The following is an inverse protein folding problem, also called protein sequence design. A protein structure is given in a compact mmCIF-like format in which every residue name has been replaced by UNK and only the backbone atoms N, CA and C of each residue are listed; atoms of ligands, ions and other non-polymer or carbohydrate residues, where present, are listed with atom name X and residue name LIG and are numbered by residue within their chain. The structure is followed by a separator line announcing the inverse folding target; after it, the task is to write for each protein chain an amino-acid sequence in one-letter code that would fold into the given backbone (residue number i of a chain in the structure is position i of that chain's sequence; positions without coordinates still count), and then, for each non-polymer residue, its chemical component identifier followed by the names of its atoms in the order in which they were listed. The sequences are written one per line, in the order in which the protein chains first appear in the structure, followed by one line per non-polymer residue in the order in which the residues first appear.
data_IF_934261981849
#
_entry.id   IF_934261981849
#
_cell.length_a   1.000
_cell.length_b   1.000
_cell.length_c   1.000
_cell.angle_alpha   90.00
_cell.angle_beta   90.00
_cell.angle_gamma   90.00
#
_symmetry.space_group_name_H-M   'P 1'
#
loop_
_entity.id
_entity.type
_entity.pdbx_description
1 polymer ?
#
# COMPACT_ATOMS: atom_id res chain seq x y z
N UNK A 1 18.98 2.65 13.22
CA UNK A 1 18.11 3.38 12.27
C UNK A 1 18.34 4.49 11.47
N UNK A 2 18.30 4.72 10.45
CA UNK A 2 18.76 5.71 9.67
C UNK A 2 17.14 6.88 9.50
N UNK A 3 18.20 8.21 9.84
CA UNK A 3 16.68 9.05 10.06
C UNK A 3 15.43 9.06 9.11
N UNK A 4 15.84 8.69 7.49
CA UNK A 4 15.09 8.79 7.15
C UNK A 4 13.67 8.29 6.89
N UNK A 5 14.05 6.81 7.71
CA UNK A 5 12.61 6.02 8.31
C UNK A 5 12.19 6.59 8.69
N UNK A 6 12.54 6.95 10.40
CA UNK A 6 11.62 7.84 10.97
C UNK A 6 10.93 9.06 10.59
N UNK A 7 11.57 9.68 9.45
CA UNK A 7 11.04 10.54 9.00
C UNK A 7 9.96 10.78 7.99
N UNK A 8 9.76 9.84 7.15
CA UNK A 8 8.90 9.11 6.20
C UNK A 8 7.42 8.61 7.06
N UNK A 9 7.59 8.24 8.18
CA UNK A 9 6.37 7.43 9.18
C UNK A 9 5.97 8.72 9.86
N UNK A 10 6.70 9.97 10.17
CA UNK A 10 6.46 11.03 10.37
C UNK A 10 5.29 11.63 9.43
N UNK A 11 5.97 11.66 8.55
CA UNK A 11 5.44 12.38 7.44
C UNK A 11 3.99 11.72 6.81
N UNK A 12 4.30 10.31 6.72
CA UNK A 12 3.29 9.75 6.65
C UNK A 12 1.82 9.66 7.54
N UNK A 13 2.16 9.83 8.63
CA UNK A 13 0.79 10.41 10.07
C UNK A 13 0.55 11.90 9.86
N UNK A 14 1.28 12.77 9.59
CA UNK A 14 1.07 14.05 9.67
C UNK A 14 0.23 13.84 8.36
N UNK A 15 0.27 13.23 6.89
CA UNK A 15 -0.67 13.20 6.34
C UNK A 15 -2.18 12.87 7.06
N UNK A 16 -1.83 11.62 7.67
CA UNK A 16 -3.41 11.18 7.95
C UNK A 16 -3.91 11.83 8.86
N UNK A 17 -3.23 12.94 9.84
CA UNK A 17 -3.83 13.42 10.90
C UNK A 17 -4.75 14.40 9.65
N UNK A 18 -3.72 15.29 9.01
CA UNK A 18 -4.78 16.39 8.08
C UNK A 18 -5.73 16.05 7.22
N UNK A 19 -5.72 14.63 6.85
CA UNK A 19 -6.82 14.18 6.48
C UNK A 19 -8.04 13.48 7.40
N UNK A 20 -7.74 13.74 8.69
CA UNK A 20 -8.80 13.37 9.67
C UNK A 20 -8.97 11.60 9.72
N UNK A 21 -8.02 11.08 9.06
CA UNK A 21 -8.04 9.34 8.86
C UNK A 21 -7.19 9.00 10.06
N UNK A 22 -8.09 8.21 10.74
CA UNK A 22 -8.02 7.69 11.99
C UNK A 22 -6.34 5.93 11.38
N UNK A 23 -5.62 6.22 12.47
CA UNK A 23 -4.33 4.94 12.58
C UNK A 23 -3.77 4.62 13.74
N UNK A 24 -3.71 2.87 13.49
CA UNK A 24 -2.65 2.57 14.52
C UNK A 24 -1.26 2.19 14.15
N UNK A 25 -0.41 2.39 14.78
CA UNK A 25 1.30 2.01 14.44
C UNK A 25 0.84 0.18 15.19
N UNK A 26 1.22 -0.82 14.20
CA UNK A 26 1.25 -1.98 14.64
C UNK A 26 2.88 -2.27 14.97
N UNK A 27 2.88 -3.41 15.24
CA UNK A 27 4.14 -3.98 16.43
C UNK A 27 4.68 -4.10 15.10
N UNK A 28 6.18 -4.18 15.54
CA UNK A 28 7.37 -4.59 14.59
C UNK A 28 6.91 -5.93 13.97
N UNK A 29 6.78 -6.66 14.67
CA UNK A 29 6.38 -8.39 14.45
C UNK A 29 5.37 -8.62 13.19
N UNK A 30 4.75 -7.63 12.98
CA UNK A 30 3.62 -7.28 12.00
C UNK A 30 4.23 -7.36 10.72
N UNK A 31 5.86 -6.61 10.18
CA UNK A 31 6.29 -6.00 9.19
C UNK A 31 7.23 -7.33 9.33
N UNK A 32 8.07 -7.85 10.22
CA UNK A 32 8.70 -8.96 9.80
C UNK A 32 7.50 -10.10 9.00
N UNK A 33 6.32 -10.66 9.97
CA UNK A 33 5.40 -11.41 9.31
C UNK A 33 5.20 -11.10 7.62
N UNK A 34 4.93 -9.91 7.41
CA UNK A 34 4.60 -9.69 5.91
C UNK A 34 6.16 -10.22 5.20
N UNK A 35 7.07 -9.12 5.43
CA UNK A 35 8.64 -9.67 5.09
C UNK A 35 8.66 -10.97 4.27
N UNK A 36 8.59 -11.92 5.99
CA UNK A 36 9.21 -13.21 6.03
C UNK A 36 7.98 -14.01 4.90
N UNK A 37 6.38 -13.79 5.35
CA UNK A 37 5.42 -14.07 3.92
C UNK A 37 5.99 -13.82 2.41
N UNK A 38 6.33 -12.73 2.49
CA UNK A 38 6.52 -12.43 0.96
C UNK A 38 8.54 -12.31 0.46
N UNK A 39 8.97 -13.18 1.34
CA UNK A 39 10.49 -13.67 1.29
C UNK A 39 10.11 -14.33 -0.17
N UNK A 40 9.62 -15.35 -0.62
CA UNK A 40 10.46 -15.85 -1.58
C UNK A 40 9.54 -15.07 -3.30
N UNK A 41 8.72 -13.56 -3.00
CA UNK A 41 8.49 -12.74 -4.12
C UNK A 41 9.31 -12.04 -4.15
N UNK A 42 10.58 -11.74 -2.96
CA UNK A 42 11.02 -9.75 -3.12
C UNK A 42 11.97 -9.94 -4.23
N UNK A 43 11.86 -9.23 -5.27
CA UNK A 43 13.03 -9.05 -6.07
C UNK A 43 13.75 -7.86 -5.61
N UNK A 44 14.76 -8.54 -5.08
CA UNK A 44 16.09 -8.02 -4.51
C UNK A 44 15.93 -7.18 -3.34
N UNK A 45 14.91 -6.41 -3.18
CA UNK A 45 14.13 -5.52 -2.30
C UNK A 45 12.83 -5.76 -1.90
N UNK A 46 12.55 -5.66 -0.41
CA UNK A 46 11.16 -5.58 -0.06
C UNK A 46 10.37 -4.47 -0.68
N UNK A 47 10.56 -3.10 -1.59
CA UNK A 47 9.90 -2.41 -1.76
C UNK A 47 9.48 -2.99 -3.43
N UNK A 48 10.27 -4.64 -4.26
CA UNK A 48 10.06 -4.81 -5.34
C UNK A 48 9.40 -5.97 -5.15
N UNK A 49 7.81 -6.40 -5.67
CA UNK A 49 7.96 -7.79 -5.66
C UNK A 49 8.21 -8.54 -7.61
N UNK A 50 8.09 -9.05 -7.54
CA UNK A 50 8.08 -10.68 -8.48
C UNK A 50 6.92 -11.05 -8.55
N UNK A 51 6.94 -10.36 -10.04
CA UNK A 51 5.02 -10.76 -10.38
C UNK A 51 5.10 -12.00 -10.70
N UNK A 52 5.97 -12.55 -11.38
CA UNK A 52 6.56 -13.99 -12.59
C UNK A 52 5.73 -14.80 -11.50
N UNK A 53 6.89 -14.88 -10.54
CA UNK A 53 6.41 -15.52 -9.31
C UNK A 53 5.22 -15.78 -8.57
N UNK A 54 4.41 -14.76 -8.76
CA UNK A 54 3.20 -14.81 -7.57
C UNK A 54 2.11 -15.16 -8.67
N UNK A 55 2.33 -15.47 -10.31
CA UNK A 55 0.89 -16.63 -11.10
C UNK A 55 0.90 -17.74 -10.39
N UNK A 56 1.64 -18.10 -9.67
CA UNK A 56 1.10 -19.53 -9.14
C UNK A 56 0.77 -19.57 -7.74
N UNK A 57 0.09 -18.60 -7.50
CA UNK A 57 -0.23 -17.89 -5.64
C UNK A 57 -1.77 -17.11 -6.12
N UNK A 58 -2.74 -17.19 -4.92
CA UNK A 58 -3.78 -16.32 -5.56
C UNK A 58 -3.75 -14.94 -5.05
N UNK A 59 -2.31 -14.53 -5.39
CA UNK A 59 -2.11 -12.83 -5.02
C UNK A 59 -2.91 -11.78 -6.23
N UNK A 60 -3.51 -11.16 -6.13
CA UNK A 60 -4.55 -10.23 -7.00
C UNK A 60 -3.67 -8.65 -7.08
N UNK A 61 -2.54 -8.85 -8.23
CA UNK A 61 -2.11 -7.34 -8.54
C UNK A 61 -3.39 -6.87 -8.93
N UNK A 62 -3.48 -5.32 -8.92
CA UNK A 62 -4.12 -4.37 -9.36
C UNK A 62 -3.57 -2.95 -10.16
N UNK A 63 -3.36 -3.12 -11.43
CA UNK A 63 -2.50 -2.06 -12.02
C UNK A 63 -3.21 -0.72 -12.18
N UNK A 64 -2.76 0.26 -11.94
CA UNK A 64 -3.51 1.71 -12.09
C UNK A 64 -3.46 1.99 -13.65
N UNK A 65 -4.72 1.83 -14.71
CA UNK A 65 -4.71 2.56 -15.92
C UNK A 65 -4.31 3.82 -16.01
N UNK A 66 -3.41 4.94 -15.89
CA UNK A 66 -2.60 5.41 -16.66
C UNK A 66 -3.58 6.75 -16.11
N UNK A 67 -2.15 7.77 -16.27
CA UNK A 67 -2.70 9.07 -16.95
C UNK A 67 -3.83 9.79 -16.76
N UNK A 68 -4.20 10.70 -15.95
CA UNK A 68 -5.28 11.67 -15.82
C UNK A 68 -4.74 12.59 -14.68
N UNK A 69 -5.27 13.69 -14.57
CA UNK A 69 -5.33 14.53 -13.49
C UNK A 69 -6.52 14.17 -12.41
N UNK A 70 -6.33 13.08 -11.34
CA UNK A 70 -7.24 12.56 -10.83
C UNK A 70 -8.31 13.49 -10.57
N UNK A 71 -9.89 13.53 -10.67
CA UNK A 71 -11.25 13.88 -10.15
C UNK A 71 -11.35 13.14 -8.86
N UNK A 72 -11.98 13.44 -7.70
CA UNK A 72 -12.74 12.46 -7.25
C UNK A 72 -13.90 11.60 -7.62
N UNK A 73 -14.75 11.57 -8.93
CA UNK A 73 -15.17 11.22 -9.27
C UNK A 73 -14.70 10.40 -10.37
N UNK A 74 -13.86 10.28 -10.71
CA UNK A 74 -13.07 9.60 -11.85
C UNK A 74 -12.05 8.51 -11.10
N UNK A 75 -11.66 8.90 -9.72
CA UNK A 75 -10.92 8.48 -8.58
C UNK A 75 -11.98 7.56 -8.10
N UNK A 76 -13.29 7.50 -7.86
CA UNK A 76 -14.61 6.47 -7.83
C UNK A 76 -15.16 5.76 -8.76
N UNK A 77 -15.01 6.20 -9.67
CA UNK A 77 -15.26 5.08 -10.64
C UNK A 77 -13.76 4.64 -11.38
N UNK A 78 -12.96 4.54 -10.83
CA UNK A 78 -11.60 3.88 -11.40
C UNK A 78 -11.68 2.61 -10.01
N UNK A 79 -11.90 3.29 -8.36
CA UNK A 79 -12.16 2.19 -7.89
C UNK A 79 -13.21 0.79 -7.60
N UNK A 80 -14.45 1.69 -8.72
CA UNK A 80 -15.40 0.87 -8.79
C UNK A 80 -15.42 -0.12 -9.68
N UNK A 81 -14.39 0.45 -10.75
CA UNK A 81 -13.88 -0.60 -12.22
C UNK A 81 -12.90 -1.64 -12.19
N UNK A 82 -12.19 -1.31 -10.95
CA UNK A 82 -10.99 -1.81 -10.62
C UNK A 82 -11.22 -2.88 -9.32
N UNK A 83 -12.16 -2.98 -9.16
CA UNK A 83 -12.83 -4.14 -8.27
C UNK A 83 -11.79 -4.33 -6.92
N UNK A 84 -11.39 -3.46 -6.42
CA UNK A 84 -10.11 -3.40 -5.64
C UNK A 84 -10.56 -4.00 -3.94
N UNK A 85 -10.38 -5.33 -4.69
CA UNK A 85 -11.32 -6.08 -3.06
C UNK A 85 -10.05 -5.61 -1.70
N UNK A 86 -9.30 -5.70 -1.94
CA UNK A 86 -8.50 -5.61 -0.69
C UNK A 86 -8.74 -3.95 -0.33
N UNK A 87 -9.63 -2.60 -0.83
CA UNK A 87 -10.11 -1.83 -0.71
C UNK A 87 -11.54 -2.31 0.15
N UNK A 88 -12.37 -3.34 -0.34
CA UNK A 88 -13.55 -3.44 0.39
C UNK A 88 -13.55 -3.99 1.90
N UNK A 89 -12.03 -4.36 1.93
CA UNK A 89 -12.27 -4.76 3.62
C UNK A 89 -12.55 -3.70 4.22
N UNK A 90 -12.93 -3.73 5.58
CA UNK A 90 -13.04 -2.50 6.43
C UNK A 90 -11.95 -1.64 7.15
N UNK A 91 -10.65 -2.50 7.44
CA UNK A 91 -9.49 -2.31 7.52
C UNK A 91 -8.14 -2.56 6.56
N UNK A 92 -7.33 -2.12 6.58
CA UNK A 92 -6.66 -2.54 5.48
C UNK A 92 -5.05 -2.06 6.66
N UNK A 93 -3.82 -2.72 5.87
CA UNK A 93 -2.43 -2.30 6.60
C UNK A 93 -1.60 -1.37 5.00
N UNK A 94 -0.98 -0.54 5.49
CA UNK A 94 -0.48 0.31 4.79
C UNK A 94 1.05 -0.17 4.74
N UNK A 95 1.61 -1.17 3.84
CA UNK A 95 2.85 -0.70 4.59
C UNK A 95 4.69 -0.40 3.47
N UNK A 96 5.25 0.05 3.83
CA UNK A 96 6.59 0.67 3.08
C UNK A 96 7.81 -0.08 3.42
N UNK A 97 8.56 -0.08 2.64
CA UNK A 97 9.90 -0.97 2.79
C UNK A 97 10.42 -0.06 3.38
N UNK A 98 11.40 -0.36 4.26
CA UNK A 98 12.16 -0.28 4.75
C UNK A 98 11.25 0.63 6.17
N UNK A 99 10.12 0.44 6.74
CA UNK A 99 9.61 1.08 7.68
C UNK A 99 9.82 -0.11 8.80
N UNK A 100 10.07 0.67 10.29
CA UNK A 100 9.59 -0.68 11.06
C UNK A 100 8.44 -0.87 11.75
N UNK A 101 7.63 0.22 11.31
CA UNK A 101 6.00 -0.25 11.61
C UNK A 101 5.25 0.13 10.40
N UNK A 102 4.52 -0.73 10.38
CA UNK A 102 2.88 -0.83 9.46
C UNK A 102 1.84 -0.22 10.21
N UNK A 103 0.84 0.70 9.42
CA UNK A 103 -0.14 1.28 9.90
C UNK A 103 -1.68 0.64 9.30
N UNK A 104 -2.06 0.85 10.32
CA UNK A 104 -3.82 0.26 10.43
C UNK A 104 -4.43 0.92 10.30
N UNK A 105 -5.72 1.16 9.08
CA UNK A 105 -6.41 1.88 8.72
C UNK A 105 -7.59 1.54 8.85
N UNK A 106 -8.43 2.59 8.63
CA UNK A 106 -10.34 2.47 7.82
C UNK A 106 -10.18 2.31 6.14
N UNK A 107 -10.70 1.53 5.62
CA UNK A 107 -10.23 1.11 4.53
C UNK A 107 -10.98 2.81 3.65
N UNK A 108 -12.79 3.04 4.43
CA UNK A 108 -13.23 4.03 3.89
C UNK A 108 -13.13 5.32 3.97
N UNK A 109 -11.50 5.65 4.82
CA UNK A 109 -11.48 7.21 4.94
C UNK A 109 -9.97 7.34 4.00
N UNK A 110 -9.11 6.09 3.61
CA UNK A 110 -8.24 6.12 2.86
C UNK A 110 -8.46 6.37 1.33
N UNK A 111 -9.37 5.19 0.78
CA UNK A 111 -9.89 5.71 -0.34
C UNK A 111 -9.71 6.85 -0.98
N UNK A 112 -10.60 8.01 -0.12
CA UNK A 112 -11.00 9.27 -0.58
C UNK A 112 -9.88 9.98 -0.79
N UNK A 113 -8.66 9.98 -0.14
CA UNK A 113 -7.25 10.49 0.02
C UNK A 113 -5.77 9.66 -0.86
N UNK A 114 -6.66 8.36 -1.24
CA UNK A 114 -5.28 7.40 -2.13
C UNK A 114 -4.71 8.48 -3.03
N UNK A 115 -5.30 9.50 -3.58
CA UNK A 115 -4.82 9.93 -4.69
C UNK A 115 -4.02 11.48 -4.23
N UNK A 116 -4.27 12.27 -3.58
CA UNK A 116 -3.99 12.86 -3.11
C UNK A 116 -2.43 12.21 -1.58
N UNK A 117 -2.14 11.17 -1.36
CA UNK A 117 -1.30 10.41 -0.60
C UNK A 117 -0.27 10.20 -1.86
N UNK A 118 -0.82 9.39 -2.88
CA UNK A 118 0.35 9.42 -4.07
C UNK A 118 1.33 10.93 -4.72
N UNK A 119 0.35 11.61 -4.74
CA UNK A 119 0.49 13.25 -5.33
C UNK A 119 1.59 14.20 -4.53
N UNK A 120 1.73 13.58 -2.70
CA UNK A 120 2.53 14.13 -1.72
C UNK A 120 3.92 13.11 -1.79
N UNK A 121 3.63 11.47 -2.02
CA UNK A 121 4.54 10.45 -1.46
C UNK A 121 4.94 10.33 -2.97
N UNK A 122 4.99 10.87 -3.84
CA UNK A 122 5.15 10.74 -5.47
C UNK A 122 7.13 10.72 -5.56
N UNK A 123 7.78 11.28 -4.43
CA UNK A 123 8.87 10.34 -4.35
C UNK A 123 9.49 9.26 -3.95
N UNK A 124 8.40 8.22 -3.75
CA UNK A 124 8.49 7.02 -3.29
C UNK A 124 8.69 5.85 -4.70
N UNK A 125 8.70 5.14 -4.32
CA UNK A 125 8.94 4.16 -5.60
C UNK A 125 7.40 3.53 -6.18
N UNK A 126 7.43 2.89 -4.72
CA UNK A 126 6.18 2.19 -4.54
C UNK A 126 5.55 1.77 -2.82
N UNK A 127 4.57 1.59 -2.78
CA UNK A 127 4.28 0.79 -1.60
C UNK A 127 2.91 0.14 -1.36
N UNK A 128 2.44 -1.01 -0.64
CA UNK A 128 1.85 -1.89 -0.71
C UNK A 128 0.73 -2.04 -0.34
N UNK A 129 -0.45 -2.11 0.05
CA UNK A 129 -2.10 -2.13 0.91
C UNK A 129 -1.86 -3.52 1.01
N UNK A 130 -2.66 -3.69 2.51
CA UNK A 130 -2.89 -5.86 2.53
C UNK A 130 -4.44 -5.46 3.67
N UNK A 131 -5.39 -6.89 3.30
CA UNK A 131 -6.55 -6.56 3.86
C UNK A 131 -6.12 -7.03 5.36
N UNK A 132 -6.13 -6.01 6.04
CA UNK A 132 -6.24 -6.04 7.48
C UNK A 132 -6.29 -7.70 7.95
N UNK A 133 -7.65 -8.45 7.96
CA UNK A 133 -7.84 -9.83 8.88
C UNK A 133 -6.68 -10.82 8.43
N UNK A 134 -6.32 -10.75 7.51
CA UNK A 134 -5.06 -12.10 6.88
C UNK A 134 -4.12 -11.58 7.75
N UNK A 135 -3.81 -10.51 7.56
CA UNK A 135 -2.04 -9.70 8.02
C UNK A 135 -2.36 -10.42 9.98
N UNK A 136 -3.20 -9.75 10.43
CA UNK A 136 -3.45 -9.64 12.02
C UNK A 136 -3.59 -10.82 12.85
N UNK A 137 -4.78 -12.14 12.11
CA UNK A 137 -4.64 -13.42 11.99
C UNK A 137 -3.16 -14.53 11.55
N UNK A 138 -2.17 -13.55 11.13
CA UNK A 138 -1.06 -14.25 10.78
C UNK A 138 -1.46 -15.77 9.70
N UNK A 139 -2.27 -15.39 9.14
CA UNK A 139 -3.00 -16.17 7.72
C UNK A 139 -2.11 -15.85 6.96
N UNK A 140 -2.23 -16.80 6.03
CA UNK A 140 -1.47 -16.80 4.40
C UNK A 140 -1.81 -15.34 3.47
N UNK A 141 -1.26 -14.36 3.04
CA UNK A 141 -1.34 -13.69 2.42
C UNK A 141 -2.30 -14.11 0.80
N UNK A 142 -3.10 -13.62 1.23
CA UNK A 142 -3.72 -13.55 -0.37
C UNK A 142 -4.53 -12.63 -1.35
N UNK A 143 -4.46 -11.34 -0.29
CA UNK A 143 -4.73 -10.62 -1.36
C UNK A 143 -4.18 -9.25 -0.66
N UNK A 144 -3.48 -8.29 -1.59
CA UNK A 144 -2.52 -7.17 -1.24
C UNK A 144 -2.69 -6.30 -2.97
N UNK A 145 -2.33 -5.10 -2.90
CA UNK A 145 -2.36 -4.03 -3.71
C UNK A 145 -0.95 -3.38 -3.70
N UNK A 146 -0.07 -3.72 -4.52
CA UNK A 146 0.74 -2.48 -4.99
C UNK A 146 0.41 -1.36 -5.57
N UNK A 147 0.80 -0.21 -5.09
CA UNK A 147 0.92 1.02 -6.00
C UNK A 147 2.26 1.47 -6.74
N UNK A 148 2.17 1.57 -7.66
CA UNK A 148 3.47 2.11 -8.46
C UNK A 148 4.10 3.54 -8.39
N UNK A 149 4.01 4.38 -7.78
CA UNK A 149 4.09 6.00 -7.60
C UNK A 149 4.89 6.07 -8.68
N UNK A 150 6.17 5.79 -8.95
CA UNK A 150 6.89 6.27 -9.65
C UNK A 150 6.53 6.25 -11.30
N UNK A 151 5.89 5.14 -11.32
CA UNK A 151 5.35 5.04 -12.68
C UNK A 151 4.16 5.59 -12.89
N UNK A 152 3.70 5.88 -11.30
CA UNK A 152 2.26 6.75 -12.01
C UNK A 152 2.51 8.37 -12.52
N UNK A 153 3.57 8.60 -11.91
CA UNK A 153 3.97 10.23 -12.35
C UNK A 153 5.09 10.28 -14.21
N UNK A 154 5.41 9.18 -13.94
CA UNK A 154 6.52 9.42 -14.99
C UNK A 154 6.53 8.89 -16.21
N UNK A 155 5.32 7.65 -15.91
CA UNK A 155 4.89 6.68 -16.95
C UNK A 155 5.38 5.49 -17.07
N UNK A 156 5.89 4.51 -18.11
CA UNK A 156 6.35 3.37 -18.24
C UNK A 156 7.41 4.04 -19.18
N UNK A 157 8.51 3.82 -19.38
CA UNK A 157 9.73 4.63 -19.67
C UNK A 157 10.27 3.14 -20.01
#
# INVERSE_FOLDING_TARGET
MSHHQTQLLSDICTFLERFSISYQSLDFEITEYINHSLTPFWRGSTSKIDWELCSTTPVQKIEFPFFTPIDAQITQQLIEQANFRVLQHRQIILYFSGMSSCLLLESSEFQNTIFYFMDEFCYLDTFFIFAAPSILEHQKISDFLEIQLFQYFCGHI
#
